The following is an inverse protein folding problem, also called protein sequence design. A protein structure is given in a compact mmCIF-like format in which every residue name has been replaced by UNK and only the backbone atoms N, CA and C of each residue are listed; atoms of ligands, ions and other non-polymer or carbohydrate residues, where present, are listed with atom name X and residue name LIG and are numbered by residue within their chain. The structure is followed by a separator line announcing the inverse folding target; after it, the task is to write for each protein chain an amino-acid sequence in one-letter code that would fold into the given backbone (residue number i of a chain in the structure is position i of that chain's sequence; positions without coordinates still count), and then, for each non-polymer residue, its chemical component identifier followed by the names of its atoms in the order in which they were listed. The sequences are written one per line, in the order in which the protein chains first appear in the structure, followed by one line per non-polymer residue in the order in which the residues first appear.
data_IF_113944375205
#
_entry.id   IF_113944375205
#
_cell.length_a   1.000
_cell.length_b   1.000
_cell.length_c   1.000
_cell.angle_alpha   90.00
_cell.angle_beta   90.00
_cell.angle_gamma   90.00
#
_symmetry.space_group_name_H-M   'P 1'
#
loop_
_entity.id
_entity.type
_entity.pdbx_description
1 polymer ?
#
# COMPACT_ATOMS: atom_id res chain seq x y z
N UNK A 1 -7.23 -5.97 -4.84
CA UNK A 1 -8.09 -5.01 -4.05
C UNK A 1 -7.06 -4.03 -3.57
N UNK A 2 -7.05 -2.56 -3.74
CA UNK A 2 -6.01 -1.69 -2.83
C UNK A 2 -6.76 -1.67 -1.60
N UNK A 3 -5.78 -1.30 -0.63
CA UNK A 3 -6.14 -1.04 1.05
C UNK A 3 -4.89 -0.10 1.27
N UNK A 4 -5.74 1.03 1.86
CA UNK A 4 -4.99 2.10 3.18
C UNK A 4 -4.86 1.77 4.50
N UNK A 5 -4.32 0.92 5.02
CA UNK A 5 -3.86 1.12 6.58
C UNK A 5 -3.62 2.55 7.18
N UNK A 6 -4.36 3.08 8.10
CA UNK A 6 -3.22 4.11 9.05
C UNK A 6 -3.15 3.72 10.41
N UNK A 7 -2.17 3.77 10.55
CA UNK A 7 -1.79 3.71 12.26
C UNK A 7 -2.06 4.74 12.95
N UNK A 8 -2.49 4.78 14.17
CA UNK A 8 -2.41 5.75 15.19
C UNK A 8 -2.65 5.09 16.42
N UNK A 9 -1.31 5.94 17.04
CA UNK A 9 -0.59 5.83 18.25
C UNK A 9 -1.80 6.67 19.45
N UNK A 10 -1.70 5.62 20.83
CA UNK A 10 -2.40 6.37 21.35
C UNK A 10 -3.42 5.22 22.36
N UNK A 11 -4.14 6.00 23.21
CA UNK A 11 -5.48 4.69 24.24
C UNK A 11 -6.05 4.60 23.14
N UNK A 12 -6.70 3.10 23.34
CA UNK A 12 -8.07 2.09 22.71
C UNK A 12 -9.42 3.44 22.85
N UNK A 13 -9.73 3.75 21.09
CA UNK A 13 -9.97 5.56 21.54
C UNK A 13 -12.03 4.72 22.01
N UNK A 14 -12.50 5.63 22.78
CA UNK A 14 -13.68 5.28 23.04
C UNK A 14 -14.99 5.49 22.15
N UNK A 15 -13.99 6.33 21.11
CA UNK A 15 -14.86 6.67 20.15
C UNK A 15 -14.48 6.26 18.10
N UNK A 16 -14.02 4.95 18.29
CA UNK A 16 -13.92 4.38 17.26
C UNK A 16 -14.46 4.64 15.89
N UNK A 17 -15.91 4.68 15.91
CA UNK A 17 -16.79 5.02 15.37
C UNK A 17 -16.48 6.44 14.36
N UNK A 18 -16.36 7.70 15.24
CA UNK A 18 -15.86 8.64 14.27
C UNK A 18 -14.63 8.82 14.04
N UNK A 19 -14.13 8.16 14.52
CA UNK A 19 -12.09 8.33 14.09
C UNK A 19 -11.88 7.75 12.40
N UNK A 20 -13.23 6.53 12.57
CA UNK A 20 -13.58 5.54 11.34
C UNK A 20 -14.17 6.52 10.32
N UNK A 21 -15.11 7.04 10.54
CA UNK A 21 -16.17 7.82 9.49
C UNK A 21 -15.77 9.16 9.49
N UNK A 22 -14.77 10.02 10.06
CA UNK A 22 -13.98 11.04 9.75
C UNK A 22 -12.64 10.67 8.56
N UNK A 23 -12.21 9.55 9.08
CA UNK A 23 -10.99 9.13 7.71
C UNK A 23 -11.44 8.58 6.76
N UNK A 24 -12.34 7.86 6.78
CA UNK A 24 -13.67 7.12 5.38
C UNK A 24 -14.07 8.89 4.67
N UNK A 25 -14.49 9.86 5.32
CA UNK A 25 -15.46 10.72 4.75
C UNK A 25 -14.11 11.35 4.22
N UNK A 26 -12.94 11.86 4.74
CA UNK A 26 -11.72 12.79 4.73
C UNK A 26 -11.43 12.03 2.82
N UNK A 27 -10.90 10.59 3.05
CA UNK A 27 -10.49 9.85 1.87
C UNK A 27 -11.01 10.15 0.86
N UNK A 28 -12.33 9.88 1.11
CA UNK A 28 -13.41 9.90 -0.19
C UNK A 28 -13.33 11.11 -0.42
N UNK A 29 -13.45 12.41 -0.17
CA UNK A 29 -13.47 13.62 -0.33
C UNK A 29 -12.20 14.30 -1.19
N UNK A 30 -10.60 13.65 -0.67
CA UNK A 30 -9.89 13.99 -1.15
C UNK A 30 -9.39 13.13 -2.34
N UNK A 31 -9.84 11.69 -3.04
CA UNK A 31 -10.14 10.87 -4.09
C UNK A 31 -10.87 11.96 -5.20
N UNK A 32 -11.95 12.29 -4.79
CA UNK A 32 -12.96 13.24 -5.59
C UNK A 32 -11.65 14.73 -5.84
N UNK A 33 -11.70 15.17 -4.87
CA UNK A 33 -11.18 16.67 -5.03
C UNK A 33 -9.59 16.75 -6.08
N UNK A 34 -9.08 15.46 -5.90
CA UNK A 34 -7.54 15.45 -6.38
C UNK A 34 -7.89 14.38 -8.17
N UNK A 35 -8.73 13.83 -8.12
CA UNK A 35 -9.03 13.23 -9.42
C UNK A 35 -8.38 13.67 -10.69
N UNK A 36 -8.71 15.07 -10.72
CA UNK A 36 -8.36 16.07 -11.82
C UNK A 36 -7.18 16.22 -12.11
N UNK A 37 -6.15 16.30 -11.31
CA UNK A 37 -4.79 16.42 -11.01
C UNK A 37 -3.98 14.65 -11.64
N UNK A 38 -4.58 14.07 -11.58
CA UNK A 38 -3.52 12.79 -11.86
C UNK A 38 -4.58 12.29 -13.20
N UNK A 39 -5.71 12.47 -13.52
CA UNK A 39 -6.74 12.11 -14.84
C UNK A 39 -7.17 13.42 -15.15
N UNK A 40 -6.26 13.35 -15.98
CA UNK A 40 -6.85 15.48 -16.80
C UNK A 40 -7.97 15.15 -17.02
N UNK A 41 -7.66 14.09 -18.27
CA UNK A 41 -8.30 13.99 -19.14
C UNK A 41 -9.89 13.16 -18.80
N UNK A 42 -9.83 12.05 -18.05
CA UNK A 42 -10.58 11.31 -17.61
C UNK A 42 -12.11 11.72 -16.59
N UNK A 43 -12.74 11.57 -17.27
CA UNK A 43 -13.78 12.19 -16.10
C UNK A 43 -14.70 11.02 -15.10
N UNK A 44 -14.61 11.03 -14.17
CA UNK A 44 -15.48 10.36 -13.19
C UNK A 44 -17.20 10.38 -13.57
N UNK A 45 -16.60 9.21 -13.38
CA UNK A 45 -18.55 8.55 -13.88
C UNK A 45 -19.31 8.17 -12.89
N UNK A 46 -18.77 8.04 -11.88
CA UNK A 46 -19.81 7.96 -10.49
C UNK A 46 -18.56 8.23 -9.21
N UNK A 47 -19.56 8.73 -8.36
CA UNK A 47 -18.74 8.68 -6.93
C UNK A 47 -18.16 7.73 -6.36
N UNK A 48 -16.40 7.37 -5.96
CA UNK A 48 -16.20 6.31 -4.82
C UNK A 48 -16.65 6.28 -3.73
N UNK A 49 -16.88 5.26 -3.81
CA UNK A 49 -17.20 4.70 -1.84
C UNK A 49 -16.10 3.61 -1.44
N UNK A 50 -15.64 4.38 -0.13
CA UNK A 50 -14.49 3.35 0.78
C UNK A 50 -15.32 2.69 1.67
N UNK A 51 -14.76 1.34 2.19
CA UNK A 51 -14.99 0.74 3.25
C UNK A 51 -13.82 1.36 4.74
N UNK A 52 -14.16 0.99 5.52
CA UNK A 52 -12.93 0.81 6.38
C UNK A 52 -13.35 0.24 7.92
N UNK A 53 -12.40 0.04 8.15
CA UNK A 53 -12.59 -0.68 9.38
C UNK A 53 -11.57 -0.33 10.77
N UNK A 54 -11.66 -0.14 11.88
CA UNK A 54 -10.55 -0.34 13.09
C UNK A 54 -10.60 -1.50 14.07
N UNK A 55 -9.00 -1.47 13.80
CA UNK A 55 -8.37 -2.74 14.66
C UNK A 55 -7.65 -2.69 15.57
N UNK A 56 -7.52 -3.02 16.78
CA UNK A 56 -6.74 -2.60 17.59
C UNK A 56 -5.69 -3.96 17.67
N UNK A 57 -3.96 -3.03 18.02
CA UNK A 57 -3.19 -4.08 18.19
C UNK A 57 -2.72 -4.30 19.43
N UNK A 58 -2.46 -5.08 20.32
CA UNK A 58 -2.10 -4.75 22.01
C UNK A 58 -0.33 -4.83 22.00
N UNK A 59 -0.08 -5.21 21.28
CA UNK A 59 1.78 -4.73 20.86
C UNK A 59 2.33 -4.22 19.25
N UNK A 60 3.92 -3.74 19.44
CA UNK A 60 4.26 -3.66 18.65
C UNK A 60 4.39 -4.85 17.48
N UNK A 61 4.52 -5.76 18.21
CA UNK A 61 4.75 -6.80 17.19
C UNK A 61 3.62 -7.56 16.40
N UNK A 62 2.50 -7.45 17.07
CA UNK A 62 1.07 -7.84 16.32
C UNK A 62 0.99 -6.57 15.27
N UNK A 63 1.41 -5.32 15.55
CA UNK A 63 1.03 -4.30 14.25
C UNK A 63 1.91 -4.66 13.36
N UNK A 64 3.37 -4.91 13.53
CA UNK A 64 4.28 -5.25 12.63
C UNK A 64 4.37 -6.20 11.92
N UNK A 65 3.75 -7.69 12.08
CA UNK A 65 2.68 -9.18 11.57
C UNK A 65 2.05 -8.70 10.77
N UNK A 66 1.09 -7.51 11.26
CA UNK A 66 -0.37 -7.28 10.33
C UNK A 66 0.43 -6.10 8.97
N UNK A 67 1.36 -5.36 9.15
CA UNK A 67 1.91 -4.32 8.09
C UNK A 67 2.65 -5.85 7.28
N UNK A 68 3.26 -5.98 7.67
CA UNK A 68 4.35 -7.58 7.16
C UNK A 68 3.21 -7.98 6.58
N UNK A 69 1.89 -8.51 6.59
CA UNK A 69 1.02 -10.07 5.95
C UNK A 69 0.14 -8.81 5.16
N UNK A 70 0.07 -6.89 4.92
CA UNK A 70 -0.33 -6.26 3.80
C UNK A 70 0.70 -6.01 2.91
N UNK A 71 1.92 -6.18 3.09
CA UNK A 71 3.03 -6.12 2.09
C UNK A 71 2.89 -7.60 1.25
N UNK A 72 3.15 -8.37 2.27
CA UNK A 72 2.67 -10.16 1.22
C UNK A 72 2.14 -10.01 0.49
N UNK A 73 0.96 -9.88 0.99
CA UNK A 73 -0.66 -9.43 0.26
C UNK A 73 -0.76 -8.53 -1.08
N UNK A 74 0.30 -7.56 -1.02
CA UNK A 74 0.28 -6.52 -2.22
C UNK A 74 1.62 -7.19 -3.04
N UNK A 75 2.35 -7.95 -2.84
CA UNK A 75 3.35 -8.71 -3.29
C UNK A 75 2.56 -10.13 -4.15
N UNK A 76 2.12 -10.58 -4.17
CA UNK A 76 1.63 -12.10 -4.25
C UNK A 76 0.21 -11.48 -4.93
N UNK A 77 -0.58 -10.14 -4.88
CA UNK A 77 -1.74 -9.68 -5.48
C UNK A 77 -1.00 -9.23 -7.01
N UNK A 78 -0.27 -8.48 -6.92
CA UNK A 78 0.33 -7.88 -7.65
C UNK A 78 1.19 -8.47 -8.94
N UNK A 79 1.98 -9.80 -8.69
CA UNK A 79 2.49 -11.00 -9.21
C UNK A 79 1.25 -11.78 -10.08
N UNK A 80 0.90 -11.65 -9.59
CA UNK A 80 -0.73 -12.56 -9.83
C UNK A 80 -1.27 -12.00 -11.27
N UNK A 81 -1.97 -10.62 -10.63
CA UNK A 81 -2.15 -9.49 -11.53
C UNK A 81 -1.57 -9.10 -13.01
N UNK A 82 -0.33 -8.80 -12.64
CA UNK A 82 0.95 -8.72 -13.79
C UNK A 82 0.47 -9.70 -15.01
N UNK A 83 0.64 -11.11 -14.37
CA UNK A 83 0.57 -12.34 -15.40
C UNK A 83 -1.08 -12.23 -15.84
N UNK A 84 -1.81 -12.11 -14.95
CA UNK A 84 -3.24 -12.49 -15.49
C UNK A 84 -3.32 -11.01 -16.56
N UNK A 85 -2.95 -10.17 -16.46
CA UNK A 85 -3.48 -9.10 -17.37
C UNK A 85 -2.54 -9.11 -18.56
N UNK A 86 -1.63 -9.44 -18.49
CA UNK A 86 -0.60 -10.09 -19.78
C UNK A 86 -0.97 -11.00 -20.39
N UNK A 87 -1.50 -12.20 -20.14
CA UNK A 87 -2.13 -12.93 -20.66
C UNK A 87 -3.34 -12.55 -21.53
N UNK A 88 -4.42 -11.84 -20.60
CA UNK A 88 -5.86 -11.62 -21.42
C UNK A 88 -5.25 -10.25 -22.45
N UNK A 89 -4.83 -9.14 -21.98
CA UNK A 89 -4.00 -8.74 -23.55
C UNK A 89 -3.27 -9.44 -24.43
N UNK A 90 -2.55 -10.42 -24.20
CA UNK A 90 -1.89 -11.43 -25.47
C UNK A 90 -3.57 -12.42 -25.87
N UNK A 91 -4.37 -12.27 -25.55
CA UNK A 91 -5.53 -12.71 -26.60
C UNK A 91 -6.18 -14.13 -26.05
N UNK A 92 -5.66 -13.94 -24.15
CA UNK A 92 -6.50 -15.34 -24.00
C UNK A 92 -7.41 -14.34 -23.50
N UNK A 93 -8.72 -15.47 -22.91
CA UNK A 93 -10.02 -14.94 -22.03
C UNK A 93 -9.35 -15.13 -20.73
N UNK A 94 -10.53 -14.06 -19.87
CA UNK A 94 -10.05 -14.16 -18.67
C UNK A 94 -10.17 -15.65 -18.09
N UNK A 95 -11.04 -16.45 -18.08
CA UNK A 95 -11.31 -17.86 -18.01
C UNK A 95 -9.99 -18.73 -17.80
N UNK A 96 -8.95 -18.42 -19.23
CA UNK A 96 -7.94 -19.53 -19.68
C UNK A 96 -6.99 -19.10 -19.03
N UNK A 97 -6.96 -17.76 -18.76
CA UNK A 97 -5.99 -16.67 -17.72
C UNK A 97 -5.96 -17.08 -16.40
N UNK A 98 -7.12 -17.12 -15.78
CA UNK A 98 -7.38 -18.15 -14.13
C UNK A 98 -6.68 -19.27 -14.34
N UNK A 99 -7.63 -20.02 -15.51
CA UNK A 99 -7.18 -21.78 -15.16
C UNK A 99 -5.75 -21.88 -15.30
N UNK A 100 -5.20 -21.07 -15.98
CA UNK A 100 -3.68 -21.23 -16.66
C UNK A 100 -2.65 -20.62 -14.88
N UNK A 101 -3.29 -20.27 -14.30
CA UNK A 101 -2.36 -19.30 -13.07
C UNK A 101 -2.80 -20.18 -12.12
N UNK A 102 -4.10 -20.52 -11.95
CA UNK A 102 -4.82 -21.99 -10.80
C UNK A 102 -3.75 -22.72 -10.28
N UNK A 103 -3.68 -22.57 -8.89
CA UNK A 103 -2.60 -23.12 -8.03
C UNK A 103 -1.32 -23.40 -8.54
N UNK A 104 -0.74 -22.24 -9.11
CA UNK A 104 0.07 -22.26 -9.50
C UNK A 104 1.16 -21.95 -8.40
N UNK A 105 2.84 -21.59 -8.48
CA UNK A 105 3.61 -20.76 -7.53
C UNK A 105 3.97 -19.62 -7.55
N UNK A 106 4.42 -19.12 -7.02
CA UNK A 106 5.32 -17.70 -7.38
C UNK A 106 6.57 -17.94 -8.65
N UNK A 107 7.25 -18.96 -8.34
CA UNK A 107 8.58 -19.53 -9.27
C UNK A 107 7.45 -19.21 -10.71
N UNK A 108 6.67 -20.33 -11.17
CA UNK A 108 5.80 -20.59 -12.19
C UNK A 108 5.61 -19.19 -12.60
N UNK A 109 4.86 -18.46 -11.78
CA UNK A 109 4.40 -16.63 -12.51
C UNK A 109 5.83 -15.85 -13.14
N UNK A 110 6.62 -16.38 -12.16
CA UNK A 110 7.93 -15.51 -12.40
C UNK A 110 8.84 -15.89 -13.83
N UNK A 111 8.62 -17.07 -14.25
CA UNK A 111 9.10 -17.86 -15.15
C UNK A 111 8.01 -17.66 -16.51
N UNK A 112 6.94 -17.68 -16.24
CA UNK A 112 5.81 -16.78 -16.86
C UNK A 112 5.89 -15.38 -17.64
N UNK A 113 6.73 -14.54 -17.19
CA UNK A 113 6.82 -13.41 -17.24
C UNK A 113 7.85 -13.17 -18.01
N UNK A 114 8.91 -14.05 -17.51
CA UNK A 114 10.19 -13.95 -18.00
C UNK A 114 10.31 -14.70 -19.60
N UNK A 115 9.62 -16.02 -19.79
CA UNK A 115 10.14 -16.34 -20.78
C UNK A 115 8.91 -16.02 -21.99
N UNK A 116 7.76 -16.03 -21.41
CA UNK A 116 6.31 -15.77 -22.58
C UNK A 116 6.05 -14.37 -22.95
N UNK A 117 6.68 -13.52 -22.16
CA UNK A 117 6.68 -11.54 -21.73
C UNK A 117 7.72 -10.76 -21.91
N UNK A 118 9.01 -11.49 -21.64
CA UNK A 118 10.60 -10.89 -21.58
C UNK A 118 10.45 -9.98 -20.22
N UNK A 119 9.56 -10.18 -19.41
CA UNK A 119 9.63 -9.13 -18.11
C UNK A 119 10.05 -9.81 -16.89
N UNK A 120 11.43 -9.41 -16.46
CA UNK A 120 11.82 -9.80 -15.19
C UNK A 120 11.18 -9.22 -13.88
N UNK A 121 10.08 -9.55 -13.29
CA UNK A 121 9.37 -9.36 -12.35
C UNK A 121 10.41 -8.47 -11.30
N UNK A 122 11.47 -9.06 -11.00
CA UNK A 122 12.36 -7.88 -10.09
C UNK A 122 13.00 -6.59 -10.45
N UNK A 123 12.76 -6.24 -11.37
CA UNK A 123 12.40 -4.81 -12.35
C UNK A 123 11.71 -4.07 -12.40
N UNK A 124 9.90 -4.64 -11.80
CA UNK A 124 8.86 -3.61 -11.93
C UNK A 124 9.71 -2.53 -10.87
N UNK A 125 8.75 -1.68 -11.05
CA UNK A 125 9.10 -0.61 -10.09
C UNK A 125 8.68 -1.28 -8.45
N UNK A 126 9.22 -0.48 -7.18
CA UNK A 126 9.15 -1.24 -6.44
C UNK A 126 7.78 -0.64 -5.69
N UNK A 127 7.22 0.08 -6.26
CA UNK A 127 5.70 0.95 -5.76
C UNK A 127 4.61 -0.17 -6.26
N UNK A 128 4.72 -0.62 -6.74
CA UNK A 128 4.03 -2.07 -7.42
C UNK A 128 4.37 -3.33 -6.76
N UNK A 129 5.61 -3.25 -6.40
CA UNK A 129 5.67 -4.94 -6.13
C UNK A 129 6.03 -4.61 -4.40
N UNK A 130 5.96 -3.56 -3.89
CA UNK A 130 5.82 -3.05 -2.26
C UNK A 130 5.17 -2.20 -1.73
N UNK A 131 3.79 -2.23 -2.67
CA UNK A 131 2.69 -0.74 -2.12
C UNK A 131 3.68 0.53 -1.74
N UNK A 132 3.26 1.52 -1.04
CA UNK A 132 3.20 2.67 -0.76
C UNK A 132 3.11 3.04 1.08
N UNK A 133 4.61 3.38 1.63
CA UNK A 133 4.77 3.19 2.84
C UNK A 133 5.11 4.91 2.77
N UNK A 134 3.63 5.50 4.20
CA UNK A 134 4.02 6.80 4.77
C UNK A 134 4.44 6.91 5.69
N UNK A 135 5.03 7.77 6.17
CA UNK A 135 5.56 8.03 7.90
C UNK A 135 5.80 9.45 8.18
N UNK A 136 6.03 10.28 9.46
CA UNK A 136 6.30 11.10 9.88
C UNK A 136 7.56 11.16 10.44
N UNK A 137 8.65 12.27 9.66
CA UNK A 137 10.12 12.57 10.21
C UNK A 137 10.43 14.01 10.67
N UNK A 138 10.90 14.11 11.32
CA UNK A 138 11.39 15.17 12.45
C UNK A 138 12.07 16.24 11.21
N UNK A 139 12.00 17.31 10.70
CA UNK A 139 12.69 17.99 10.13
C UNK A 139 13.19 19.46 10.49
N UNK A 140 14.71 19.37 10.99
CA UNK A 140 15.38 20.49 11.57
C UNK A 140 15.70 21.58 10.15
N UNK A 141 14.55 22.65 10.56
CA UNK A 141 14.57 23.96 9.95
C UNK A 141 15.25 24.95 10.00
N UNK A 142 16.53 25.52 9.44
CA UNK A 142 17.21 26.07 9.80
C UNK A 142 16.87 27.91 9.45
N UNK A 143 15.70 28.14 10.36
CA UNK A 143 15.61 30.07 10.67
C UNK A 143 16.03 29.79 12.26
N UNK A 144 16.52 31.33 12.28
CA UNK A 144 16.74 32.22 13.54
C UNK A 144 15.32 31.33 14.31
N UNK A 145 15.65 30.65 15.10
CA UNK A 145 14.75 29.54 16.41
C UNK A 145 13.99 28.53 15.97
N UNK A 146 15.09 27.38 16.22
CA UNK A 146 14.94 26.20 15.88
C UNK A 146 13.21 25.82 15.97
N UNK A 147 12.42 25.63 15.04
CA UNK A 147 10.95 25.32 15.32
C UNK A 147 11.75 23.41 14.32
N UNK A 148 11.14 22.50 15.21
CA UNK A 148 10.97 21.30 14.42
C UNK A 148 9.62 21.40 13.79
N UNK A 149 9.82 20.69 12.55
CA UNK A 149 8.88 20.53 11.85
C UNK A 149 8.81 19.21 10.94
N UNK A 150 7.40 18.56 11.51
CA UNK A 150 7.18 16.95 10.84
C UNK A 150 6.71 17.16 9.20
N UNK A 151 7.66 15.98 8.95
CA UNK A 151 7.52 16.18 7.17
C UNK A 151 7.02 14.66 6.92
N UNK A 152 5.84 14.56 6.09
CA UNK A 152 5.45 13.24 5.43
C UNK A 152 6.65 12.67 4.59
N UNK A 153 6.97 11.09 4.66
CA UNK A 153 8.15 10.61 3.89
C UNK A 153 7.56 9.10 3.51
N UNK A 154 7.69 9.24 2.10
CA UNK A 154 7.10 8.15 1.53
C UNK A 154 8.53 7.69 1.38
N UNK A 155 8.26 6.12 1.07
CA UNK A 155 8.60 5.03 0.34
C UNK A 155 8.14 3.72 0.01
N UNK A 156 9.26 2.79 -1.24
CA UNK A 156 8.30 1.75 -1.85
C UNK A 156 9.68 0.99 -0.99
N UNK A 157 10.25 0.88 0.42
CA UNK A 157 11.02 -0.33 0.63
C UNK A 157 10.14 -1.47 1.46
N UNK A 158 11.26 -2.34 1.74
CA UNK A 158 10.61 -3.64 2.44
C UNK A 158 10.63 -3.45 3.79
N UNK A 159 9.20 -3.16 4.16
CA UNK A 159 8.43 -3.35 5.62
C UNK A 159 8.67 -4.41 6.48
N UNK A 160 9.05 -5.90 6.53
CA UNK A 160 9.07 -6.91 6.77
C UNK A 160 10.37 -7.02 7.34
N UNK A 161 11.42 -6.42 6.60
CA UNK A 161 12.71 -6.74 7.62
C UNK A 161 12.98 -5.65 8.50
N UNK A 162 13.88 -6.47 9.91
CA UNK A 162 14.05 -5.38 10.69
C UNK A 162 15.22 -4.69 10.58
N UNK A 163 15.60 -4.39 8.89
CA UNK A 163 16.18 -3.07 8.72
C UNK A 163 15.51 -1.93 8.65
N UNK A 164 14.32 -2.18 8.22
CA UNK A 164 13.62 -1.08 7.93
C UNK A 164 13.38 -0.80 9.61
N UNK A 165 12.92 -1.14 10.26
CA UNK A 165 12.69 -1.06 11.37
C UNK A 165 13.43 -0.54 12.39
N UNK A 166 14.77 -0.95 12.14
CA UNK A 166 16.08 -0.23 13.17
C UNK A 166 16.38 1.07 12.58
N UNK A 167 16.10 1.09 11.46
CA UNK A 167 16.65 2.83 11.13
C UNK A 167 15.24 3.63 11.04
N UNK A 168 14.14 2.99 11.90
CA UNK A 168 12.99 3.86 11.65
C UNK A 168 12.27 3.95 13.31
N UNK A 169 13.10 3.85 14.31
CA UNK A 169 12.99 3.07 15.76
C UNK A 169 11.99 4.20 16.26
N UNK A 170 11.82 5.04 15.64
CA UNK A 170 10.95 6.35 15.87
C UNK A 170 9.14 6.32 15.57
N UNK A 171 9.29 5.68 14.69
CA UNK A 171 8.00 4.94 14.46
C UNK A 171 7.29 4.24 15.83
N UNK A 172 7.65 3.52 16.51
CA UNK A 172 7.04 2.24 17.06
C UNK A 172 7.49 3.07 18.69
N UNK A 173 7.79 3.92 19.06
CA UNK A 173 7.99 4.62 20.16
C UNK A 173 6.41 5.36 20.95
N UNK A 174 5.97 5.25 21.41
CA UNK A 174 4.47 5.90 21.80
C UNK A 174 5.17 7.08 21.84
N UNK A 175 4.41 8.53 21.39
CA UNK A 175 4.94 10.03 21.40
C UNK A 175 3.80 10.77 22.08
#
# INVERSE_FOLDING_TARGET
MQVLSIVIHGEIPTLSSKILSCIVSLFSSAFVFYWKTFFEDMEMKYPPSFDGRVIIYPSEQTLRDYLSWRQVDCHVNNQYNTCFWLLVQNGATPKEAYETLKGTYSDFKNELLFQKFGINYSHIEARFRKGSTLFKKPRQVAMKGSKTVSEIFLTHEDIIRDEFWSKNKDLLEDR
#
